data_IF_391637649340
#
_entry.id   IF_391637649340
#
_cell.length_a   1.000
_cell.length_b   1.000
_cell.length_c   1.000
_cell.angle_alpha   90.00
_cell.angle_beta   90.00
_cell.angle_gamma   90.00
#
_symmetry.space_group_name_H-M   'P 1'
#
loop_
_entity.id
_entity.type
_entity.pdbx_description
1 polymer ?
#
# COMPACT_ATOMS: atom_id res chain seq x y z
N UNK A 1 -10.59 13.96 -14.02
CA UNK A 1 -10.72 13.15 -13.04
C UNK A 1 -10.37 11.56 -13.52
N UNK A 2 -9.54 11.11 -12.78
CA UNK A 2 -9.49 9.30 -13.16
C UNK A 2 -10.17 8.58 -12.72
N UNK A 3 -10.48 8.06 -13.78
CA UNK A 3 -12.07 7.11 -13.65
C UNK A 3 -11.56 5.82 -12.53
N UNK A 4 -9.71 5.59 -12.71
CA UNK A 4 -9.25 4.51 -12.10
C UNK A 4 -8.25 4.82 -11.26
N UNK A 5 -8.05 4.32 -9.81
CA UNK A 5 -7.61 4.83 -8.73
C UNK A 5 -6.02 4.27 -8.64
N UNK A 6 -5.29 4.79 -8.75
CA UNK A 6 -3.85 4.99 -9.16
C UNK A 6 -3.62 4.07 -8.02
N UNK A 7 -2.54 2.69 -8.35
CA UNK A 7 -2.00 2.10 -7.96
C UNK A 7 -0.90 2.19 -6.61
N UNK A 8 -0.41 3.06 -6.33
CA UNK A 8 0.02 3.67 -5.14
C UNK A 8 -0.76 3.89 -4.10
N UNK A 9 -2.16 4.47 -4.79
CA UNK A 9 -3.38 5.09 -3.91
C UNK A 9 -3.83 3.82 -3.67
N UNK A 10 -3.94 2.78 -4.50
CA UNK A 10 -4.70 1.90 -3.61
C UNK A 10 -3.71 0.91 -2.76
N UNK A 11 -3.17 0.89 -3.09
CA UNK A 11 -1.74 -0.14 -1.97
C UNK A 11 -1.74 1.20 -0.63
N UNK A 12 -1.71 2.08 -0.14
CA UNK A 12 -2.14 3.21 0.69
C UNK A 12 -3.24 2.82 1.11
N UNK A 13 -4.57 2.45 0.61
CA UNK A 13 -5.62 2.17 0.77
C UNK A 13 -5.48 0.98 1.42
N UNK A 14 -5.00 -0.32 1.19
CA UNK A 14 -5.15 -1.27 1.08
C UNK A 14 -4.39 -1.55 2.45
N UNK A 15 -2.91 -0.72 2.72
CA UNK A 15 -2.40 -1.18 4.29
C UNK A 15 -3.45 -0.49 5.59
N UNK A 16 -4.00 0.74 5.13
CA UNK A 16 -5.29 1.05 6.37
C UNK A 16 -6.23 0.18 6.60
N UNK A 17 -6.42 -1.08 5.48
CA UNK A 17 -7.46 -1.38 5.56
C UNK A 17 -6.98 -2.61 6.57
N UNK A 18 -5.79 -2.94 6.37
CA UNK A 18 -4.79 -3.94 7.04
C UNK A 18 -4.87 -5.33 5.80
N UNK A 19 -5.39 -5.02 4.72
CA UNK A 19 -4.46 -5.78 3.27
C UNK A 19 -3.15 -6.25 3.66
N UNK A 20 -3.13 -7.69 3.56
CA UNK A 20 -1.75 -7.58 3.46
C UNK A 20 -1.12 -7.03 2.12
N UNK A 21 0.08 -7.08 2.12
CA UNK A 21 1.15 -6.86 0.76
C UNK A 21 0.94 -8.04 0.03
N UNK A 22 0.88 -9.21 0.46
CA UNK A 22 0.55 -10.40 -0.38
C UNK A 22 -0.93 -10.22 -1.59
N UNK A 23 -1.80 -9.51 -0.89
CA UNK A 23 -2.77 -9.47 -1.66
C UNK A 23 -2.58 -8.41 -2.90
N UNK A 24 -1.49 -8.17 -2.98
CA UNK A 24 -1.14 -7.18 -4.43
C UNK A 24 -2.31 -7.47 -5.56
N UNK A 25 -3.61 -6.80 -6.01
CA UNK A 25 -4.05 -7.58 -7.00
C UNK A 25 -3.24 -7.55 -8.75
N UNK A 26 -2.28 -6.87 -8.50
CA UNK A 26 -1.60 -6.57 -9.62
C UNK A 26 -0.56 -7.82 -9.95
N UNK A 27 -0.15 -8.04 -11.28
CA UNK A 27 0.64 -9.24 -11.64
C UNK A 27 2.25 -8.48 -11.24
N UNK A 28 2.74 -9.57 -10.56
CA UNK A 28 4.08 -9.54 -10.15
C UNK A 28 4.93 -9.35 -11.20
N UNK A 29 6.21 -8.11 -10.96
CA UNK A 29 6.92 -7.74 -11.81
C UNK A 29 6.37 -6.20 -12.96
N UNK A 30 5.21 -6.56 -12.50
CA UNK A 30 4.65 -5.44 -13.64
C UNK A 30 4.76 -3.81 -12.44
N UNK A 31 4.97 -2.73 -13.87
CA UNK A 31 4.92 -1.24 -12.99
C UNK A 31 3.73 -1.22 -12.15
N UNK A 32 2.76 -1.73 -11.90
CA UNK A 32 1.31 -1.50 -11.21
C UNK A 32 1.73 -2.12 -9.83
N UNK A 33 2.20 -3.23 -9.77
CA UNK A 33 2.70 -4.60 -8.90
C UNK A 33 3.37 -3.23 -7.98
N UNK A 34 4.93 -2.72 -8.47
CA UNK A 34 5.86 -2.00 -7.70
C UNK A 34 4.92 -0.82 -6.91
N UNK A 35 4.35 -0.19 -7.81
CA UNK A 35 3.69 1.10 -7.05
C UNK A 35 2.68 0.66 -6.17
N UNK A 36 1.76 -0.39 -6.00
CA UNK A 36 1.17 -0.85 -5.15
C UNK A 36 1.95 -1.46 -3.59
N UNK A 37 2.76 -1.83 -4.09
CA UNK A 37 3.55 -2.40 -2.61
C UNK A 37 4.03 -0.91 -2.27
N UNK A 38 4.91 0.08 -3.19
CA UNK A 38 5.48 1.36 -2.36
C UNK A 38 4.03 1.48 -1.46
N UNK A 39 2.83 1.96 -1.98
CA UNK A 39 2.23 2.49 -1.58
C UNK A 39 1.74 1.62 0.23
N UNK A 40 1.28 0.75 -0.60
CA UNK A 40 1.17 -0.12 0.83
C UNK A 40 2.20 -0.05 1.82
N UNK A 41 4.00 -0.28 1.53
CA UNK A 41 4.76 0.02 2.49
C UNK A 41 5.10 1.00 3.37
N UNK A 42 4.73 2.40 2.24
CA UNK A 42 4.36 3.59 3.11
C UNK A 42 3.57 4.00 4.42
N UNK A 43 2.59 3.17 4.16
CA UNK A 43 1.39 3.43 5.29
C UNK A 43 1.50 2.47 6.06
N UNK A 44 2.17 1.23 5.75
CA UNK A 44 2.54 0.44 7.02
C UNK A 44 3.43 0.31 8.16
N UNK A 45 4.92 1.05 7.01
CA UNK A 45 6.07 1.70 7.67
C UNK A 45 5.69 2.84 8.49
N UNK A 46 4.60 3.91 8.26
CA UNK A 46 4.28 4.81 8.87
C UNK A 46 3.57 4.55 10.36
N UNK A 47 2.96 3.42 10.23
CA UNK A 47 1.86 2.69 11.13
C UNK A 47 2.74 2.37 11.88
N UNK A 48 3.54 1.37 11.63
CA UNK A 48 4.58 0.34 13.05
C UNK A 48 5.28 1.62 13.37
N UNK A 49 5.77 2.57 12.80
CA UNK A 49 6.73 3.81 13.56
C UNK A 49 6.26 4.09 15.16
N UNK A 50 4.65 4.89 14.66
CA UNK A 50 3.94 5.38 15.02
C UNK A 50 3.44 4.37 16.18
N UNK A 51 3.34 3.27 15.90
CA UNK A 51 2.83 2.45 17.26
C UNK A 51 4.15 1.89 18.34
N UNK A 52 5.01 2.22 17.71
CA UNK A 52 6.29 1.96 18.44
C UNK A 52 6.52 3.09 19.46
N UNK A 53 6.42 3.81 18.66
CA UNK A 53 6.56 5.55 19.69
C UNK A 53 5.04 5.39 20.56
N UNK A 54 3.93 4.95 20.39
CA UNK A 54 2.86 5.22 21.36
C UNK A 54 3.15 4.38 22.30
N UNK A 55 4.17 3.76 22.34
CA UNK A 55 4.24 2.74 24.00
C UNK A 55 5.37 3.31 24.61
#
# INVERSE_FOLDING_TARGET
MNPDPDPFEQGERAARENIPAEANPYQDGSEQHALWAAGHEKVAGAREANESEGT
#
